data_IF_882126775013
#
_entry.id   IF_882126775013
#
_cell.length_a   1.000
_cell.length_b   1.000
_cell.length_c   1.000
_cell.angle_alpha   90.00
_cell.angle_beta   90.00
_cell.angle_gamma   90.00
#
_symmetry.space_group_name_H-M   'P 1'
#
loop_
_entity.id
_entity.type
_entity.pdbx_description
1 polymer ?
#
# COMPACT_ATOMS: atom_id res chain seq x y z
N UNK A 1 14.05 8.03 -31.07
CA UNK A 1 14.52 7.65 -29.32
C UNK A 1 15.19 8.90 -28.72
N UNK A 2 14.13 9.37 -27.83
CA UNK A 2 14.93 10.76 -27.49
C UNK A 2 15.76 10.53 -25.89
N UNK A 3 17.26 10.89 -26.01
CA UNK A 3 18.11 10.66 -24.92
C UNK A 3 17.51 10.78 -23.50
N UNK A 4 17.64 9.66 -22.91
CA UNK A 4 17.17 9.94 -21.49
C UNK A 4 17.76 11.09 -20.59
N UNK A 5 16.74 12.08 -20.48
CA UNK A 5 17.26 13.14 -19.36
C UNK A 5 17.94 12.93 -18.06
N UNK A 6 18.83 12.76 -17.90
CA UNK A 6 19.48 12.20 -16.14
C UNK A 6 19.07 13.66 -15.26
N UNK A 7 18.22 13.08 -14.41
CA UNK A 7 17.86 14.22 -13.15
C UNK A 7 19.18 15.19 -12.74
N UNK A 8 19.36 16.54 -12.59
CA UNK A 8 20.48 16.97 -12.12
C UNK A 8 20.26 16.59 -10.70
N UNK A 9 20.67 15.98 -9.91
CA UNK A 9 20.37 15.97 -8.46
C UNK A 9 21.07 16.90 -7.53
N UNK A 10 21.98 17.68 -7.89
CA UNK A 10 22.76 18.49 -7.04
C UNK A 10 21.93 19.86 -6.95
N UNK A 11 21.32 20.08 -7.98
CA UNK A 11 20.42 21.91 -7.36
C UNK A 11 18.68 21.25 -7.53
N UNK A 12 18.41 20.58 -6.81
CA UNK A 12 17.12 20.54 -6.79
C UNK A 12 16.05 21.89 -5.86
N UNK A 13 15.18 22.35 -6.03
CA UNK A 13 14.73 23.10 -5.26
C UNK A 13 13.44 22.77 -4.36
N UNK A 14 12.79 22.23 -3.52
CA UNK A 14 11.85 21.93 -3.40
C UNK A 14 11.42 19.91 -3.29
N UNK A 15 11.90 19.46 -2.13
CA UNK A 15 11.24 18.34 -1.53
C UNK A 15 9.65 18.00 -1.82
N UNK A 16 8.81 19.23 -1.97
CA UNK A 16 7.43 18.91 -2.52
C UNK A 16 7.26 18.79 -4.02
N UNK A 17 8.15 19.01 -4.97
CA UNK A 17 8.35 19.01 -6.23
C UNK A 17 8.28 17.33 -6.68
N UNK A 18 7.02 17.01 -6.96
CA UNK A 18 6.63 15.69 -7.49
C UNK A 18 7.43 15.08 -8.46
N UNK A 19 7.62 13.85 -8.66
CA UNK A 19 8.58 12.89 -9.42
C UNK A 19 7.71 13.01 -10.85
N UNK A 20 8.49 13.19 -11.96
CA UNK A 20 8.25 13.33 -13.13
C UNK A 20 7.88 12.02 -13.60
N UNK A 21 7.49 11.20 -12.69
CA UNK A 21 6.82 9.83 -13.00
C UNK A 21 5.59 9.82 -12.28
N UNK A 22 4.72 10.64 -11.29
CA UNK A 22 3.71 10.58 -10.97
C UNK A 22 2.50 11.60 -11.71
N UNK A 23 1.48 10.98 -12.13
CA UNK A 23 0.68 11.83 -12.28
C UNK A 23 0.20 13.20 -11.15
N UNK A 24 0.21 14.62 -11.17
CA UNK A 24 -0.19 15.46 -10.08
C UNK A 24 -1.40 15.05 -9.97
N UNK A 25 -2.85 14.58 -10.53
CA UNK A 25 -3.95 14.59 -10.14
C UNK A 25 -4.91 13.41 -9.73
N UNK A 26 -3.97 12.26 -10.04
CA UNK A 26 -4.61 10.75 -9.90
C UNK A 26 -3.12 10.17 -8.81
N UNK A 27 -2.22 10.91 -8.50
CA UNK A 27 -1.48 10.30 -7.94
C UNK A 27 -0.83 9.16 -8.16
N UNK A 28 -1.13 8.35 -9.46
CA UNK A 28 -0.41 7.05 -10.15
C UNK A 28 0.24 7.35 -11.01
N UNK A 29 1.05 6.04 -10.90
CA UNK A 29 3.08 6.01 -11.46
C UNK A 29 2.54 5.86 -13.09
N UNK A 30 3.25 6.73 -14.16
CA UNK A 30 3.16 6.88 -15.09
C UNK A 30 3.59 4.85 -15.82
N UNK A 31 3.13 4.68 -17.19
CA UNK A 31 2.93 4.04 -17.40
C UNK A 31 4.52 3.74 -17.75
N UNK A 32 5.05 4.18 -18.37
CA UNK A 32 6.97 4.10 -18.12
C UNK A 32 7.52 4.16 -17.11
N UNK A 33 7.02 4.67 -15.80
CA UNK A 33 7.32 4.08 -14.34
C UNK A 33 7.35 2.32 -13.75
N UNK A 34 5.71 1.77 -14.80
CA UNK A 34 5.74 0.93 -14.48
C UNK A 34 6.43 -0.35 -14.74
N UNK A 35 6.73 0.03 -16.71
CA UNK A 35 7.55 -0.73 -17.22
C UNK A 35 8.93 -0.78 -16.40
N UNK A 36 9.41 -0.12 -15.87
CA UNK A 36 11.10 -0.02 -15.80
C UNK A 36 11.12 -0.52 -14.41
N UNK A 37 9.75 -0.87 -13.61
CA UNK A 37 9.63 -1.77 -12.40
C UNK A 37 9.50 -3.72 -12.86
N UNK A 38 8.88 -3.41 -14.23
CA UNK A 38 8.42 -4.84 -14.44
C UNK A 38 9.78 -5.76 -14.30
N UNK A 39 10.86 -5.91 -14.54
CA UNK A 39 11.85 -6.72 -14.56
C UNK A 39 12.64 -6.74 -13.15
N UNK A 40 12.28 -6.13 -12.13
CA UNK A 40 12.82 -6.05 -10.84
C UNK A 40 12.12 -6.79 -9.91
N UNK A 41 10.17 -7.29 -9.98
CA UNK A 41 9.05 -7.25 -9.57
C UNK A 41 9.67 -9.02 -9.57
N UNK A 42 9.97 -9.93 -10.51
CA UNK A 42 10.12 -11.38 -10.26
C UNK A 42 11.60 -11.39 -9.48
N UNK A 43 12.78 -11.11 -9.85
CA UNK A 43 13.81 -10.59 -8.90
C UNK A 43 13.60 -10.56 -7.17
N UNK A 44 12.94 -9.74 -7.11
CA UNK A 44 12.18 -8.81 -6.13
C UNK A 44 11.97 -10.25 -4.91
N UNK A 45 10.77 -10.87 -5.78
CA UNK A 45 10.02 -11.95 -5.54
C UNK A 45 10.38 -13.09 -4.62
N UNK A 46 11.91 -13.55 -5.81
CA UNK A 46 12.39 -14.50 -5.60
C UNK A 46 13.78 -14.50 -4.44
N UNK A 47 14.37 -13.24 -4.24
CA UNK A 47 14.82 -12.79 -2.93
C UNK A 47 13.89 -13.07 -1.90
N UNK A 48 12.68 -12.42 -1.70
CA UNK A 48 12.31 -12.07 -1.16
C UNK A 48 11.30 -13.89 -0.45
N UNK A 49 11.39 -14.63 -1.57
CA UNK A 49 10.74 -16.07 -0.91
C UNK A 49 12.15 -16.62 -0.69
N UNK A 50 13.07 -16.62 -1.08
CA UNK A 50 14.53 -17.34 -0.56
C UNK A 50 14.90 -16.58 1.32
N UNK A 51 14.35 -15.50 1.47
CA UNK A 51 14.03 -14.91 2.79
C UNK A 51 13.47 -15.49 4.08
N UNK A 52 12.21 -15.39 3.16
CA UNK A 52 11.54 -15.97 4.05
C UNK A 52 11.47 -17.57 4.27
N UNK A 53 12.04 -18.28 3.29
CA UNK A 53 12.29 -19.45 3.72
C UNK A 53 13.34 -19.94 4.51
N UNK A 54 14.22 -18.94 4.24
CA UNK A 54 15.25 -19.21 5.15
C UNK A 54 15.05 -18.84 6.64
N UNK A 55 14.02 -17.71 6.57
CA UNK A 55 14.05 -17.75 7.99
C UNK A 55 13.04 -18.59 8.61
N UNK A 56 11.83 -19.00 7.57
CA UNK A 56 10.86 -20.12 8.18
C UNK A 56 11.61 -21.70 8.45
N UNK A 57 12.84 -21.52 7.51
CA UNK A 57 13.80 -22.11 7.80
C UNK A 57 14.35 -22.81 8.98
N UNK A 58 14.96 -21.78 9.32
CA UNK A 58 15.45 -21.32 10.73
C UNK A 58 14.96 -21.74 11.25
N UNK A 59 13.71 -21.19 11.85
CA UNK A 59 12.63 -21.16 12.76
C UNK A 59 11.92 -22.78 13.31
N UNK A 60 12.14 -23.65 11.85
CA UNK A 60 11.91 -24.97 12.09
C UNK A 60 12.98 -25.92 12.47
N UNK A 61 14.01 -25.26 12.33
CA UNK A 61 15.18 -26.43 12.63
C UNK A 61 15.74 -26.26 14.06
N UNK A 62 15.45 -25.05 15.05
CA UNK A 62 15.45 -24.25 16.24
C UNK A 62 14.46 -24.94 16.79
N UNK A 63 13.16 -25.42 15.94
CA UNK A 63 12.17 -26.23 17.48
C UNK A 63 12.54 -27.21 18.23
N UNK A 64 13.32 -28.09 17.74
CA UNK A 64 14.44 -28.94 18.67
C UNK A 64 14.90 -28.73 19.94
N UNK A 65 15.55 -27.37 19.49
CA UNK A 65 16.52 -26.80 21.01
C UNK A 65 16.34 -25.67 21.34
N UNK A 66 15.52 -24.69 21.26
CA UNK A 66 14.69 -23.00 21.53
C UNK A 66 13.90 -23.24 22.68
N UNK A 67 12.55 -24.67 22.51
CA UNK A 67 11.44 -25.42 23.19
C UNK A 67 10.13 -24.02 22.37
N UNK A 68 8.70 -24.34 23.05
CA UNK A 68 7.76 -24.18 22.54
C UNK A 68 7.65 -22.22 23.00
N UNK A 69 8.58 -21.43 22.85
CA UNK A 69 8.24 -20.25 23.66
C UNK A 69 8.63 -19.34 22.10
N UNK A 70 9.05 -19.58 20.97
CA UNK A 70 8.70 -18.61 20.19
C UNK A 70 7.96 -18.78 18.77
N UNK A 71 7.24 -19.54 18.80
CA UNK A 71 5.69 -19.59 17.90
C UNK A 71 4.74 -19.08 18.51
N UNK A 72 4.38 -19.00 20.07
CA UNK A 72 3.91 -18.14 20.50
C UNK A 72 3.43 -16.73 20.20
N UNK A 73 4.74 -16.51 19.84
CA UNK A 73 4.93 -14.62 19.26
C UNK A 73 4.26 -14.87 17.96
N UNK A 74 4.95 -15.26 17.10
CA UNK A 74 4.41 -15.44 15.95
C UNK A 74 3.16 -15.51 15.95
N UNK A 75 2.35 -16.45 16.50
CA UNK A 75 0.95 -16.70 16.03
C UNK A 75 -0.05 -15.57 17.09
N UNK A 76 0.84 -14.67 18.19
CA UNK A 76 0.22 -13.59 18.94
C UNK A 76 0.43 -12.43 18.27
N UNK A 77 0.94 -12.46 17.61
CA UNK A 77 0.93 -11.16 16.24
C UNK A 77 0.21 -11.19 15.50
N UNK A 78 0.02 -12.71 14.66
CA UNK A 78 -1.49 -12.94 13.84
C UNK A 78 -2.87 -12.72 14.96
N UNK A 79 -3.26 -13.15 15.69
CA UNK A 79 -3.84 -13.23 16.76
C UNK A 79 -4.79 -11.66 16.93
N UNK A 80 -3.63 -10.89 17.26
CA UNK A 80 -3.37 -9.36 17.89
C UNK A 80 -3.87 -8.71 16.49
N UNK A 81 -3.29 -8.91 15.09
CA UNK A 81 -3.53 -8.42 13.91
C UNK A 81 -4.60 -8.62 13.47
N UNK A 82 -5.30 -10.01 13.65
CA UNK A 82 -6.80 -10.22 13.34
C UNK A 82 -7.65 -9.77 14.22
N UNK A 83 -7.10 -9.68 15.75
CA UNK A 83 -8.37 -8.72 16.53
C UNK A 83 -8.33 -7.07 15.94
N UNK A 84 -7.56 -6.73 16.01
CA UNK A 84 -7.04 -4.90 15.75
C UNK A 84 -8.03 -4.59 14.50
N UNK A 85 -7.76 -5.61 13.42
CA UNK A 85 -8.52 -5.37 12.38
C UNK A 85 -10.21 -5.65 12.11
N UNK A 86 -10.93 -6.21 13.10
CA UNK A 86 -12.40 -6.30 13.34
C UNK A 86 -12.98 -6.08 14.27
N UNK A 87 -12.72 -4.66 14.73
CA UNK A 87 -13.59 -3.16 15.33
C UNK A 87 -13.64 -2.35 14.43
N UNK A 88 -14.42 -2.04 13.53
CA UNK A 88 -14.93 -0.77 13.17
C UNK A 88 -15.24 0.09 14.62
N UNK A 89 -13.95 0.71 14.92
CA UNK A 89 -14.53 1.25 16.36
C UNK A 89 -15.50 2.88 15.99
N UNK A 90 -15.90 3.13 14.89
CA UNK A 90 -16.83 3.87 14.06
C UNK A 90 -18.14 3.15 13.84
N UNK A 91 -18.97 1.92 14.23
CA UNK A 91 -20.02 1.50 14.31
C UNK A 91 -21.05 1.98 14.95
N UNK A 92 -20.51 2.28 16.34
CA UNK A 92 -21.02 2.60 17.17
C UNK A 92 -22.12 4.20 17.13
N UNK A 93 -21.25 5.15 16.39
CA UNK A 93 -21.44 6.20 16.57
C UNK A 93 -22.64 6.53 15.59
N UNK A 94 -23.71 6.88 16.11
CA UNK A 94 -24.92 7.44 15.43
C UNK A 94 -24.47 8.20 14.04
N UNK A 95 -25.15 7.72 12.85
CA UNK A 95 -24.67 8.76 12.06
C UNK A 95 -25.52 9.78 12.03
N UNK A 96 -25.31 11.41 12.24
CA UNK A 96 -25.78 12.05 12.63
C UNK A 96 -27.49 12.27 11.05
N UNK A 97 -28.72 12.14 11.31
CA UNK A 97 -29.65 12.38 10.35
C UNK A 97 -29.46 13.58 9.59
N UNK A 98 -29.15 13.58 7.83
CA UNK A 98 -29.00 14.80 7.34
C UNK A 98 -30.24 14.86 6.41
N UNK A 99 -30.46 16.50 6.00
CA UNK A 99 -31.38 16.55 5.55
C UNK A 99 -31.55 16.26 4.15
N UNK A 100 -32.50 15.71 3.89
CA UNK A 100 -32.95 15.23 2.10
C UNK A 100 -32.48 16.26 0.88
N UNK A 101 -32.50 17.18 1.40
CA UNK A 101 -31.99 18.43 -0.02
C UNK A 101 -30.14 18.41 0.16
N UNK A 102 -29.67 17.85 1.34
CA UNK A 102 -28.41 17.99 1.32
C UNK A 102 -27.88 16.25 0.39
N UNK A 103 -28.78 15.59 0.47
CA UNK A 103 -28.28 13.99 0.56
C UNK A 103 -28.54 13.96 -1.53
N UNK A 104 -29.50 14.42 -1.62
CA UNK A 104 -29.22 14.90 -2.78
C UNK A 104 -28.14 15.75 -3.87
N UNK A 105 -27.68 16.22 -3.20
CA UNK A 105 -26.39 17.20 -3.61
C UNK A 105 -25.57 16.35 -3.33
N UNK A 106 -25.41 15.91 -2.13
CA UNK A 106 -23.97 14.55 -1.89
C UNK A 106 -23.84 13.36 -3.26
N UNK A 107 -25.42 13.08 -3.66
CA UNK A 107 -25.38 11.75 -4.32
C UNK A 107 -24.83 12.46 -5.83
N UNK A 108 -25.15 13.89 -6.01
CA UNK A 108 -24.89 14.71 -7.50
C UNK A 108 -23.45 14.66 -7.83
N UNK A 109 -22.89 15.10 -6.37
CA UNK A 109 -20.70 14.98 -6.15
C UNK A 109 -20.41 14.02 -6.29
N UNK A 110 -20.92 13.02 -5.52
CA UNK A 110 -20.33 11.49 -5.96
C UNK A 110 -20.86 11.04 -7.57
N UNK A 111 -21.80 11.02 -8.12
CA UNK A 111 -21.86 10.91 -8.96
C UNK A 111 -20.81 11.31 -10.57
N UNK A 112 -21.03 12.52 -9.95
CA UNK A 112 -19.75 13.45 -11.07
C UNK A 112 -18.44 13.14 -11.09
N UNK A 113 -17.68 12.88 -9.15
CA UNK A 113 -16.30 12.15 -9.62
C UNK A 113 -16.57 11.19 -10.15
N UNK A 114 -17.40 10.04 -9.97
CA UNK A 114 -17.39 8.89 -10.86
C UNK A 114 -17.21 8.93 -12.26
N UNK A 115 -18.01 9.60 -12.39
CA UNK A 115 -17.51 10.40 -14.02
C UNK A 115 -16.90 10.59 -14.60
N UNK A 116 -15.97 12.06 -13.59
CA UNK A 116 -14.27 12.11 -13.85
C UNK A 116 -13.52 11.36 -13.93
N UNK A 117 -13.57 10.26 -13.24
CA UNK A 117 -12.83 8.96 -13.01
C UNK A 117 -12.80 8.25 -13.75
N UNK A 118 -13.96 8.06 -14.65
CA UNK A 118 -14.19 7.41 -15.83
C UNK A 118 -13.56 7.53 -17.24
N UNK A 119 -13.54 8.91 -17.39
CA UNK A 119 -13.09 9.75 -18.48
C UNK A 119 -11.44 9.48 -18.66
#
# INVERSE_FOLDING_TARGET
>A
MSEPRIPDYKNTPNFLKRSPYQNPQSFTMTPAALRARQPFFWKNMIAAGALMGLCGGICKLTEPYLGSSYIANCLLDWYTYTAIRGDNDFDDIPVPPISDKELERLKRERDQQQKQQQK
#
